data_IF_766815886869
#
_entry.id   IF_766815886869
#
_cell.length_a   1.000
_cell.length_b   1.000
_cell.length_c   1.000
_cell.angle_alpha   90.00
_cell.angle_beta   90.00
_cell.angle_gamma   90.00
#
_symmetry.space_group_name_H-M   'P 1'
#
loop_
_entity.id
_entity.type
_entity.pdbx_description
1 polymer ?
#
# COMPACT_ATOMS: atom_id res chain seq x y z
N UNK A 1 18.31 -19.77 89.85
CA UNK A 1 19.34 -19.13 89.66
C UNK A 1 19.74 -17.70 89.11
N UNK A 2 20.46 -16.88 89.16
CA UNK A 2 20.51 -15.85 88.73
C UNK A 2 19.61 -14.99 87.12
N UNK A 3 19.41 -13.60 87.82
CA UNK A 3 20.28 -12.58 87.25
C UNK A 3 20.48 -12.35 85.78
N UNK A 4 20.29 -11.20 84.92
CA UNK A 4 19.71 -9.75 85.80
C UNK A 4 19.70 -8.93 84.33
N UNK A 5 18.39 -8.00 84.74
CA UNK A 5 17.99 -6.77 84.58
C UNK A 5 18.77 -6.21 83.24
N UNK A 6 18.36 -5.59 82.39
CA UNK A 6 18.57 -4.10 82.04
C UNK A 6 17.51 -3.02 81.71
N UNK A 7 16.37 -2.22 82.34
CA UNK A 7 15.62 -1.63 81.86
C UNK A 7 15.88 -0.19 81.55
N UNK A 8 15.19 0.85 80.87
CA UNK A 8 15.25 2.10 80.88
C UNK A 8 13.92 2.42 79.96
N UNK A 9 12.74 2.05 80.32
CA UNK A 9 11.69 3.80 80.87
C UNK A 9 12.57 5.14 79.59
N UNK A 10 11.64 5.61 79.29
CA UNK A 10 10.10 5.72 79.33
C UNK A 10 9.56 6.99 78.09
N UNK A 11 8.37 6.68 77.55
CA UNK A 11 7.70 8.32 77.26
C UNK A 11 6.56 8.07 76.87
N UNK A 12 5.40 8.04 77.80
CA UNK A 12 3.98 8.87 77.90
C UNK A 12 3.57 9.84 77.21
N UNK A 13 2.35 10.11 76.32
CA UNK A 13 1.60 11.16 76.04
C UNK A 13 0.73 10.78 74.77
N UNK A 14 -0.76 10.22 75.71
CA UNK A 14 -1.80 10.87 76.19
C UNK A 14 -2.83 11.27 75.09
N UNK A 15 -4.16 10.30 74.88
CA UNK A 15 -4.85 10.28 74.31
C UNK A 15 -6.01 11.13 74.15
N UNK A 16 -6.40 11.98 73.76
CA UNK A 16 -7.27 12.84 73.23
C UNK A 16 -8.21 12.21 71.54
N UNK A 17 -9.63 11.52 72.41
CA UNK A 17 -10.23 11.40 70.79
C UNK A 17 -11.27 12.72 70.51
N UNK A 18 -11.06 12.76 69.03
CA UNK A 18 -12.49 13.87 68.63
C UNK A 18 -12.64 13.33 66.95
N UNK A 19 -14.15 12.53 66.96
CA UNK A 19 -14.90 12.98 65.90
C UNK A 19 -14.85 12.87 64.33
N UNK A 20 -15.29 11.06 64.26
CA UNK A 20 -15.68 10.76 63.13
C UNK A 20 -16.95 11.53 62.17
N UNK A 21 -16.45 12.06 61.11
CA UNK A 21 -16.95 12.44 59.90
C UNK A 21 -16.67 11.54 58.61
N UNK A 22 -17.81 11.07 58.64
CA UNK A 22 -17.50 10.08 57.00
C UNK A 22 -17.28 10.98 55.90
N UNK A 23 -16.32 11.09 55.66
CA UNK A 23 -15.99 11.84 54.20
C UNK A 23 -16.14 10.63 52.98
N UNK A 24 -17.01 10.45 52.00
CA UNK A 24 -17.18 9.82 51.11
C UNK A 24 -15.76 10.08 49.94
N UNK A 25 -15.01 10.14 49.82
CA UNK A 25 -14.45 10.84 48.39
C UNK A 25 -14.51 10.16 47.15
N UNK A 26 -16.08 10.62 46.61
CA UNK A 26 -16.37 10.21 45.45
C UNK A 26 -14.47 11.00 44.15
N UNK A 27 -14.01 9.72 43.78
CA UNK A 27 -13.41 9.82 42.71
C UNK A 27 -14.07 9.76 41.55
N UNK A 28 -14.33 11.01 41.19
CA UNK A 28 -14.97 11.04 39.73
C UNK A 28 -14.16 11.00 38.40
N UNK A 29 -14.03 9.63 38.02
CA UNK A 29 -13.58 8.81 37.02
C UNK A 29 -14.01 9.61 36.03
N UNK A 30 -13.27 10.45 35.21
CA UNK A 30 -13.65 11.03 34.14
C UNK A 30 -13.32 9.97 33.02
N UNK A 31 -14.56 9.26 32.32
CA UNK A 31 -14.62 8.23 31.38
C UNK A 31 -14.57 9.34 30.48
N UNK A 32 -13.66 9.75 30.14
CA UNK A 32 -13.25 9.84 28.54
C UNK A 32 -14.42 8.99 27.65
N UNK A 33 -15.47 9.43 27.16
CA UNK A 33 -16.15 8.54 25.95
C UNK A 33 -14.72 8.60 24.72
N UNK A 34 -14.18 7.32 24.61
CA UNK A 34 -13.57 7.24 23.02
C UNK A 34 -14.41 7.07 22.32
N UNK A 35 -14.60 8.19 21.82
CA UNK A 35 -15.53 7.95 20.64
C UNK A 35 -14.53 7.93 19.61
N UNK A 36 -15.36 6.60 18.79
CA UNK A 36 -14.78 5.98 17.43
C UNK A 36 -14.30 6.83 17.07
N UNK A 37 -12.74 7.41 16.42
CA UNK A 37 -12.30 8.97 15.31
C UNK A 37 -13.58 8.20 14.23
N UNK A 38 -13.75 9.96 13.76
CA UNK A 38 -14.61 10.11 12.99
C UNK A 38 -13.90 9.59 11.66
N UNK A 39 -12.34 9.56 11.45
CA UNK A 39 -11.55 9.73 10.36
C UNK A 39 -10.17 8.61 10.71
N UNK A 40 -9.81 7.81 9.51
CA UNK A 40 -9.20 6.38 9.78
C UNK A 40 -7.70 7.66 10.65
N UNK A 41 -7.07 7.29 11.47
CA UNK A 41 -6.18 7.61 11.89
C UNK A 41 -4.61 8.01 11.12
N UNK A 42 -4.62 6.99 10.32
CA UNK A 42 -3.24 7.05 8.89
C UNK A 42 -4.11 7.79 8.08
N UNK A 43 -4.47 8.10 7.84
CA UNK A 43 -5.40 9.10 6.59
C UNK A 43 -4.95 10.49 7.50
N UNK A 44 -5.18 10.35 8.68
CA UNK A 44 -5.34 11.64 9.14
C UNK A 44 -3.68 12.31 9.26
N UNK A 45 -2.63 11.41 9.73
CA UNK A 45 -1.59 11.46 9.72
C UNK A 45 -0.91 11.77 8.36
N UNK A 46 -0.91 10.92 7.18
CA UNK A 46 -0.78 11.16 6.06
C UNK A 46 -1.23 12.01 5.24
N UNK A 47 -2.53 13.26 5.92
CA UNK A 47 -3.21 14.32 5.01
C UNK A 47 -2.19 15.95 5.80
N UNK A 48 -2.21 15.79 7.65
CA UNK A 48 -1.35 16.43 8.21
C UNK A 48 0.36 16.60 7.70
N UNK A 49 0.92 15.46 7.39
CA UNK A 49 1.96 15.71 7.19
C UNK A 49 2.38 16.10 5.67
N UNK A 50 1.11 15.67 4.68
CA UNK A 50 1.05 16.51 2.98
C UNK A 50 1.10 17.92 3.38
N UNK A 51 0.19 18.17 4.39
CA UNK A 51 -0.07 19.64 4.34
C UNK A 51 1.06 20.49 5.09
N UNK A 52 1.69 19.85 5.98
CA UNK A 52 2.82 20.78 6.81
C UNK A 52 2.13 21.03 8.08
N UNK A 53 0.87 20.35 8.37
CA UNK A 53 -0.51 20.90 9.75
C UNK A 53 -0.30 20.07 10.64
N UNK A 54 -0.73 20.60 11.91
CA UNK A 54 -1.00 18.92 13.04
C UNK A 54 -1.97 18.09 12.64
N UNK A 55 -2.29 16.82 13.02
CA UNK A 55 -3.19 15.96 12.92
C UNK A 55 -5.10 16.74 13.38
N UNK A 56 -4.91 17.77 14.14
CA UNK A 56 -5.91 18.65 14.74
C UNK A 56 -6.48 19.52 13.88
N UNK A 57 -5.73 20.37 13.07
CA UNK A 57 -5.87 20.96 11.79
C UNK A 57 -5.98 20.19 10.79
N UNK A 58 -5.89 19.11 10.70
CA UNK A 58 -6.00 18.25 9.58
C UNK A 58 -7.49 17.54 9.79
N UNK A 59 -7.79 17.16 10.96
CA UNK A 59 -9.43 16.94 11.43
C UNK A 59 -10.43 18.09 11.09
N UNK A 60 -9.90 18.95 11.72
CA UNK A 60 -10.87 20.35 11.63
C UNK A 60 -10.94 21.13 9.54
N UNK A 61 -10.02 20.63 9.03
CA UNK A 61 -10.06 20.79 7.81
C UNK A 61 -11.14 19.62 7.01
N UNK A 62 -11.03 19.11 7.40
CA UNK A 62 -11.94 16.97 6.76
C UNK A 62 -13.45 18.00 7.71
N UNK A 63 -13.55 18.05 8.50
CA UNK A 63 -14.72 18.59 9.47
C UNK A 63 -15.23 19.66 8.10
N UNK A 64 -14.73 20.78 8.25
CA UNK A 64 -15.23 22.06 7.73
C UNK A 64 -15.59 21.87 6.04
N UNK A 65 -14.28 20.77 5.50
CA UNK A 65 -14.70 20.06 3.93
C UNK A 65 -16.19 19.66 4.09
N UNK A 66 -16.23 18.76 4.63
CA UNK A 66 -17.46 17.96 5.29
C UNK A 66 -18.64 18.89 5.42
N UNK A 67 -18.42 19.68 5.96
CA UNK A 67 -19.67 20.52 6.17
C UNK A 67 -19.91 21.82 5.22
N UNK A 68 -19.30 21.91 4.46
CA UNK A 68 -19.91 22.58 3.02
C UNK A 68 -19.93 21.99 1.87
N UNK A 69 -19.29 20.28 1.48
CA UNK A 69 -19.91 20.20 0.95
C UNK A 69 -21.58 19.39 1.48
N UNK A 70 -22.09 19.29 2.24
CA UNK A 70 -23.27 18.82 2.81
C UNK A 70 -23.92 19.74 2.62
N UNK A 71 -23.89 21.31 2.34
CA UNK A 71 -24.72 22.56 2.03
C UNK A 71 -24.33 22.44 0.52
N UNK A 72 -23.20 22.12 -0.14
CA UNK A 72 -23.36 22.34 -1.81
C UNK A 72 -24.76 21.26 -2.02
N UNK A 73 -24.46 19.81 -1.46
CA UNK A 73 -25.51 18.61 -1.84
C UNK A 73 -26.84 19.60 -1.78
N UNK A 74 -27.44 20.33 -0.82
CA UNK A 74 -28.73 20.74 -0.63
C UNK A 74 -28.73 21.93 -1.31
N UNK A 75 -27.67 22.69 -2.17
CA UNK A 75 -28.40 23.47 -3.39
C UNK A 75 -28.77 23.05 -3.84
N UNK A 76 -28.69 21.52 -4.89
CA UNK A 76 -29.07 20.77 -5.91
C UNK A 76 -30.29 20.57 -5.50
N UNK A 77 -30.93 20.06 -4.07
CA UNK A 77 -32.09 19.46 -3.64
C UNK A 77 -32.80 20.97 -3.82
N UNK A 78 -32.78 22.29 -3.28
CA UNK A 78 -33.96 23.84 -3.41
C UNK A 78 -33.62 23.69 -4.62
N UNK A 79 -32.95 23.04 -5.68
CA UNK A 79 -33.03 23.68 -7.01
C UNK A 79 -31.91 24.97 -7.42
N UNK A 80 -31.57 25.18 -6.54
CA UNK A 80 -30.07 26.36 -6.78
C UNK A 80 -29.12 26.05 -7.72
N UNK A 81 -28.86 26.14 -9.00
CA UNK A 81 -27.87 25.62 -9.99
C UNK A 81 -26.66 26.44 -10.06
N UNK A 82 -25.42 25.30 -9.98
CA UNK A 82 -24.37 25.63 -10.08
C UNK A 82 -23.58 25.39 -11.54
N UNK A 83 -22.60 26.16 -11.22
CA UNK A 83 -21.50 25.15 -12.42
C UNK A 83 -20.38 24.97 -12.68
N UNK A 84 -20.17 24.14 -11.43
CA UNK A 84 -19.22 23.77 -10.45
C UNK A 84 -18.74 23.80 -9.58
N UNK A 85 -18.26 23.52 -8.34
CA UNK A 85 -17.15 23.65 -7.19
C UNK A 85 -16.16 23.55 -7.00
N UNK A 86 -15.47 24.54 -6.47
CA UNK A 86 -13.81 23.72 -5.86
C UNK A 86 -13.73 24.37 -4.71
N UNK A 87 -12.59 23.26 -4.10
CA UNK A 87 -11.85 23.70 -2.98
C UNK A 87 -10.89 24.44 -3.12
N UNK A 88 -10.39 25.62 -2.54
CA UNK A 88 -9.20 26.34 -2.62
C UNK A 88 -8.01 25.90 -1.65
N UNK A 89 -6.76 25.92 -2.07
CA UNK A 89 -5.70 25.60 -0.95
C UNK A 89 -5.96 25.75 0.26
N UNK A 90 -6.48 27.08 0.99
CA UNK A 90 -7.27 26.88 2.46
C UNK A 90 -8.55 25.82 2.61
N UNK A 91 -9.10 25.20 2.10
CA UNK A 91 -9.80 24.28 2.17
C UNK A 91 -11.60 25.13 2.36
N UNK A 92 -11.71 26.58 1.41
CA UNK A 92 -12.90 26.88 1.45
C UNK A 92 -13.60 26.48 0.00
N UNK A 93 -15.08 26.20 0.29
CA UNK A 93 -15.29 25.53 -0.80
C UNK A 93 -15.80 27.17 -1.53
N UNK A 94 -15.49 27.03 -3.28
CA UNK A 94 -16.26 28.10 -3.89
C UNK A 94 -17.08 28.03 -5.01
N UNK A 95 -18.32 28.27 -5.30
CA UNK A 95 -19.31 27.76 -5.93
C UNK A 95 -19.39 28.71 -7.07
N UNK A 96 -19.29 27.92 -8.68
CA UNK A 96 -19.22 29.18 -9.93
C UNK A 96 -20.80 28.89 -10.07
N UNK A 97 -21.69 30.13 -9.98
CA UNK A 97 -22.71 30.56 -10.19
C UNK A 97 -23.15 31.16 -11.66
N UNK A 98 -23.94 30.64 -12.52
CA UNK A 98 -24.37 31.15 -14.04
C UNK A 98 -24.32 32.76 -13.70
N UNK A 99 -25.33 33.10 -13.12
CA UNK A 99 -25.16 34.57 -12.80
C UNK A 99 -25.17 35.30 -11.43
N UNK A 100 -25.06 36.81 -11.25
CA UNK A 100 -25.09 37.24 -9.67
C UNK A 100 -25.98 37.04 -9.42
N UNK A 101 -27.68 36.77 -9.73
CA UNK A 101 -28.80 36.66 -8.71
C UNK A 101 -28.67 35.14 -8.37
N UNK A 102 -27.84 34.28 -8.93
CA UNK A 102 -27.64 32.44 -8.75
C UNK A 102 -26.39 32.44 -7.61
N UNK A 103 -25.52 33.32 -7.86
CA UNK A 103 -24.54 33.38 -6.94
C UNK A 103 -24.96 34.05 -5.47
N UNK A 104 -25.88 35.30 -5.61
CA UNK A 104 -26.91 35.58 -4.26
C UNK A 104 -27.23 35.05 -3.46
N UNK A 105 -28.12 33.59 -4.71
CA UNK A 105 -29.18 32.75 -3.87
C UNK A 105 -28.06 31.15 -3.08
N UNK A 106 -26.73 31.32 -3.85
CA UNK A 106 -25.65 30.65 -3.17
C UNK A 106 -25.09 30.93 -2.02
N UNK A 107 -24.60 32.26 -1.78
CA UNK A 107 -24.24 32.88 -1.27
C UNK A 107 -25.45 32.79 0.57
N UNK A 108 -26.47 33.37 0.02
CA UNK A 108 -27.47 33.19 1.17
C UNK A 108 -28.01 31.84 1.87
N UNK A 109 -27.43 30.72 1.14
CA UNK A 109 -27.29 29.22 1.66
C UNK A 109 -26.06 29.22 2.33
N UNK A 110 -25.06 29.89 2.59
CA UNK A 110 -23.82 30.10 3.38
C UNK A 110 -22.61 29.66 2.70
N UNK A 111 -22.10 29.23 1.09
CA UNK A 111 -21.42 29.10 0.11
C UNK A 111 -21.00 30.36 -0.51
N UNK A 112 -19.49 30.16 0.01
CA UNK A 112 -18.62 31.30 -1.08
C UNK A 112 -18.98 31.14 -3.29
N UNK A 113 -19.70 31.62 -3.23
CA UNK A 113 -19.78 32.28 -5.18
C UNK A 113 -19.02 32.76 -5.98
N UNK A 114 -19.17 32.86 -6.81
CA UNK A 114 -18.88 33.78 -8.20
C UNK A 114 -19.10 33.45 -9.43
N UNK A 115 -19.39 34.32 -10.11
CA UNK A 115 -19.91 34.09 -11.61
C UNK A 115 -18.19 34.07 -12.52
N UNK A 116 -17.63 33.39 -12.66
CA UNK A 116 -16.94 32.55 -13.70
C UNK A 116 -17.15 33.27 -15.31
N UNK A 117 -16.03 33.59 -15.91
CA UNK A 117 -16.03 33.60 -17.23
C UNK A 117 -16.41 33.00 -18.23
N UNK A 118 -16.35 31.07 -17.73
CA UNK A 118 -16.79 30.13 -18.79
C UNK A 118 -17.79 29.15 -17.74
N UNK A 119 -17.21 28.85 -16.59
CA UNK A 119 -17.89 27.96 -15.69
C UNK A 119 -17.63 26.29 -16.26
N UNK A 120 -17.89 25.46 -15.90
CA UNK A 120 -17.52 23.75 -15.93
C UNK A 120 -18.24 23.17 -17.22
N UNK A 121 -19.51 23.12 -17.41
CA UNK A 121 -20.24 23.55 -18.61
C UNK A 121 -19.52 23.50 -19.53
N UNK A 122 -19.36 24.63 -20.01
CA UNK A 122 -18.80 25.51 -21.10
C UNK A 122 -17.13 25.07 -21.02
N UNK A 123 -16.56 24.68 -19.82
CA UNK A 123 -14.72 23.83 -20.00
C UNK A 123 -14.99 22.25 -20.54
N UNK A 124 -15.63 21.89 -20.11
CA UNK A 124 -16.58 20.43 -20.35
C UNK A 124 -16.81 20.51 -21.69
N UNK A 125 -17.08 20.71 -22.73
CA UNK A 125 -17.51 21.03 -23.77
C UNK A 125 -16.24 21.52 -24.51
N UNK A 126 -15.24 22.24 -24.12
CA UNK A 126 -13.62 22.44 -24.56
C UNK A 126 -12.78 21.13 -24.43
N UNK A 127 -12.65 20.17 -23.27
CA UNK A 127 -12.30 19.39 -22.60
C UNK A 127 -12.64 18.19 -23.95
N UNK A 128 -14.17 18.25 -23.58
CA UNK A 128 -14.60 16.78 -24.63
C UNK A 128 -14.06 16.98 -26.43
N UNK A 129 -13.79 18.19 -27.25
CA UNK A 129 -13.47 18.05 -27.90
C UNK A 129 -11.70 17.86 -27.93
N UNK A 130 -10.93 18.13 -27.43
CA UNK A 130 -9.80 17.35 -27.02
C UNK A 130 -9.76 16.27 -26.62
N UNK A 131 -10.58 16.04 -26.27
CA UNK A 131 -10.69 14.36 -25.74
C UNK A 131 -11.23 13.57 -27.10
N UNK A 132 -12.04 13.93 -27.74
CA UNK A 132 -12.54 13.71 -29.50
C UNK A 132 -10.76 13.90 -30.49
N UNK A 133 -10.43 14.41 -30.29
CA UNK A 133 -9.46 15.14 -30.70
C UNK A 133 -8.35 13.59 -30.52
N UNK A 134 -7.97 13.75 -29.26
CA UNK A 134 -7.19 13.02 -28.81
C UNK A 134 -7.41 11.09 -29.36
N UNK A 135 -8.23 11.23 -28.93
CA UNK A 135 -9.02 9.53 -29.12
C UNK A 135 -8.93 8.97 -30.72
N UNK A 136 -8.40 10.06 -31.76
CA UNK A 136 -8.17 9.35 -33.35
C UNK A 136 -6.62 9.68 -33.39
N UNK A 137 -5.77 10.44 -32.32
CA UNK A 137 -3.97 10.11 -32.73
C UNK A 137 -3.96 9.95 -31.00
N UNK A 138 -2.87 9.67 -30.57
CA UNK A 138 -2.35 9.58 -29.02
C UNK A 138 -1.67 10.92 -29.15
N UNK A 139 -1.60 12.18 -28.64
CA UNK A 139 -0.70 13.27 -28.40
C UNK A 139 0.48 13.27 -27.85
N UNK A 140 1.37 12.13 -28.13
CA UNK A 140 2.33 12.16 -27.58
C UNK A 140 2.80 13.38 -27.39
N UNK A 141 3.44 13.54 -25.51
CA UNK A 141 4.33 14.97 -25.57
C UNK A 141 3.46 16.09 -24.49
N UNK A 142 1.96 15.69 -24.62
CA UNK A 142 1.12 16.07 -23.72
C UNK A 142 0.52 14.78 -22.76
N UNK A 143 0.50 14.84 -21.33
CA UNK A 143 0.94 13.79 -20.59
C UNK A 143 -0.36 14.04 -19.85
N UNK A 144 -1.00 15.27 -19.48
CA UNK A 144 -3.04 15.16 -19.20
C UNK A 144 -3.42 16.48 -19.53
N UNK A 145 -5.08 16.40 -19.56
CA UNK A 145 -5.41 17.78 -19.80
C UNK A 145 -6.53 17.33 -18.77
N UNK A 146 -7.54 18.25 -18.21
CA UNK A 146 -8.00 18.54 -17.42
C UNK A 146 -8.89 20.03 -17.31
N UNK A 147 -10.23 19.75 -16.86
CA UNK A 147 -10.94 21.02 -16.45
C UNK A 147 -10.43 21.74 -15.20
N UNK A 148 -10.20 23.14 -14.76
CA UNK A 148 -9.50 23.73 -13.82
C UNK A 148 -10.20 24.76 -13.60
N UNK A 149 -11.03 24.17 -12.84
CA UNK A 149 -12.78 25.12 -11.98
C UNK A 149 -11.94 26.75 -11.26
N UNK A 150 -10.44 26.20 -10.63
CA UNK A 150 -10.15 27.34 -9.74
C UNK A 150 -9.80 28.26 -10.77
N UNK A 151 -8.71 28.16 -12.29
CA UNK A 151 -8.25 29.05 -12.93
C UNK A 151 -9.49 29.16 -13.78
N UNK A 152 -10.62 28.46 -14.07
CA UNK A 152 -11.59 28.55 -14.77
C UNK A 152 -11.09 28.50 -16.55
N UNK A 153 -10.16 26.96 -16.57
CA UNK A 153 -9.52 26.89 -18.30
C UNK A 153 -9.88 25.61 -18.07
N UNK A 154 -9.52 24.69 -19.25
CA UNK A 154 -8.96 23.07 -19.60
C UNK A 154 -7.23 23.43 -19.31
N UNK A 155 -6.92 23.26 -18.37
CA UNK A 155 -5.18 22.80 -17.91
C UNK A 155 -4.79 21.70 -18.57
N UNK A 156 -3.79 22.03 -19.99
CA UNK A 156 -3.02 21.27 -20.71
C UNK A 156 -1.10 20.32 -20.10
N UNK A 157 -0.92 19.42 -19.86
CA UNK A 157 0.64 19.40 -19.03
C UNK A 157 0.99 19.08 -19.90
N UNK A 158 2.66 19.41 -19.99
CA UNK A 158 2.94 18.98 -21.57
C UNK A 158 4.52 18.59 -20.92
N UNK A 159 4.98 17.42 -21.33
CA UNK A 159 6.49 16.84 -21.09
C UNK A 159 7.72 17.09 -22.41
N UNK A 160 6.72 17.59 -23.09
CA UNK A 160 7.57 17.51 -24.70
C UNK A 160 6.64 18.11 -25.69
N UNK A 161 6.77 19.42 -25.84
CA UNK A 161 6.03 19.71 -27.36
C UNK A 161 6.78 19.92 -28.86
N UNK A 162 8.12 18.99 -28.80
CA UNK A 162 8.73 19.00 -30.34
C UNK A 162 7.79 18.56 -31.34
N UNK A 163 7.24 16.91 -31.00
CA UNK A 163 6.36 15.92 -31.76
C UNK A 163 5.66 16.64 -32.44
N UNK A 164 5.22 15.50 -33.92
CA UNK A 164 3.96 16.22 -34.38
C UNK A 164 2.84 16.26 -33.86
N UNK A 165 2.82 14.90 -33.02
CA UNK A 165 1.47 14.72 -32.58
C UNK A 165 1.07 15.49 -31.69
N UNK A 166 1.80 16.04 -30.50
CA UNK A 166 1.51 17.01 -29.69
C UNK A 166 1.16 18.66 -30.16
N UNK A 167 1.96 18.68 -31.17
CA UNK A 167 2.39 19.97 -32.08
C UNK A 167 0.84 20.21 -32.61
N UNK A 168 0.06 18.88 -33.06
CA UNK A 168 -1.15 18.88 -33.59
C UNK A 168 -2.09 18.97 -32.76
N UNK A 169 -2.05 18.33 -31.87
CA UNK A 169 -2.82 19.01 -30.28
C UNK A 169 -3.07 20.58 -29.65
N UNK A 170 -1.66 20.69 -29.45
CA UNK A 170 -1.42 21.80 -29.06
C UNK A 170 -2.29 23.38 -30.03
N UNK A 171 -2.01 22.86 -31.56
CA UNK A 171 -2.75 23.54 -32.28
C UNK A 171 -4.26 23.52 -32.22
N UNK A 172 -4.93 22.47 -32.12
CA UNK A 172 -6.28 22.25 -31.78
C UNK A 172 -6.43 22.69 -30.91
N UNK A 173 -5.80 22.91 -29.55
CA UNK A 173 -6.36 23.29 -27.94
C UNK A 173 -6.19 24.88 -27.97
N UNK A 174 -5.20 25.36 -29.10
CA UNK A 174 -5.47 26.87 -29.32
C UNK A 174 -6.44 27.31 -30.04
N UNK A 175 -7.37 26.86 -31.19
CA UNK A 175 -8.66 26.91 -31.08
C UNK A 175 -9.78 27.76 -29.89
N UNK A 176 -9.48 26.90 -28.86
CA UNK A 176 -10.26 27.93 -27.67
C UNK A 176 -9.56 29.03 -27.16
N UNK A 177 -8.68 29.43 -27.74
CA UNK A 177 -7.66 30.96 -27.22
C UNK A 177 -7.72 30.84 -25.14
N UNK A 178 -8.21 32.01 -25.12
CA UNK A 178 -7.72 32.17 -23.34
C UNK A 178 -8.59 30.80 -22.70
N UNK A 179 -9.65 30.14 -23.35
CA UNK A 179 -10.00 28.70 -22.34
C UNK A 179 -8.83 27.96 -22.09
N UNK A 180 -7.99 27.82 -22.94
CA UNK A 180 -7.05 26.74 -22.30
C UNK A 180 -5.74 27.19 -21.60
N UNK A 181 -4.90 26.70 -20.90
CA UNK A 181 -3.66 27.02 -20.36
C UNK A 181 -2.61 25.66 -20.20
N UNK A 182 -1.58 25.89 -21.02
CA UNK A 182 -0.46 25.31 -21.31
C UNK A 182 0.33 25.36 -19.71
N UNK A 183 0.89 24.07 -19.36
CA UNK A 183 1.82 23.79 -18.39
C UNK A 183 2.89 22.57 -19.07
N UNK A 184 4.23 22.94 -19.16
CA UNK A 184 5.24 23.18 -19.63
C UNK A 184 6.25 22.32 -18.21
N UNK A 185 7.20 21.89 -18.75
CA UNK A 185 8.11 20.83 -17.71
C UNK A 185 7.82 20.18 -17.13
N UNK A 186 6.85 19.74 -17.67
CA UNK A 186 5.89 18.14 -16.52
C UNK A 186 6.55 17.11 -17.07
N UNK A 187 7.15 15.89 -16.59
CA UNK A 187 7.39 14.50 -16.35
C UNK A 187 6.55 13.75 -16.70
N UNK A 188 7.43 12.75 -17.72
CA UNK A 188 6.18 11.58 -18.24
C UNK A 188 5.40 11.03 -17.36
N UNK A 189 4.22 10.67 -17.08
CA UNK A 189 3.66 9.48 -16.82
C UNK A 189 3.63 8.30 -16.77
N UNK A 190 3.80 7.39 -16.19
CA UNK A 190 3.96 6.21 -16.65
C UNK A 190 2.49 5.38 -15.34
N UNK A 191 1.83 4.43 -15.90
CA UNK A 191 1.12 3.42 -15.41
C UNK A 191 1.73 2.86 -14.26
N UNK A 192 1.53 2.59 -12.88
CA UNK A 192 2.61 1.71 -11.80
C UNK A 192 2.17 0.29 -12.34
N UNK A 193 3.08 -0.62 -12.61
CA UNK A 193 2.59 -1.93 -12.95
C UNK A 193 2.60 -2.22 -11.07
N UNK A 194 1.24 -3.01 -10.87
CA UNK A 194 1.06 -3.45 -9.42
C UNK A 194 1.23 -5.04 -9.64
N UNK A 195 2.33 -5.88 -9.27
CA UNK A 195 2.39 -6.73 -9.42
C UNK A 195 1.90 -7.90 -8.30
N UNK A 196 1.37 -8.89 -8.24
CA UNK A 196 1.04 -9.49 -6.65
C UNK A 196 2.27 -10.32 -6.79
N UNK A 197 2.35 -11.02 -5.98
CA UNK A 197 2.80 -12.02 -4.89
C UNK A 197 2.18 -13.38 -5.62
N UNK A 198 2.84 -13.93 -5.93
CA UNK A 198 2.52 -15.41 -6.37
C UNK A 198 3.06 -15.30 -8.64
N UNK A 199 2.84 -13.99 -8.87
CA UNK A 199 2.91 -13.72 -10.32
C UNK A 199 4.25 -14.38 -10.66
N UNK A 200 4.02 -14.94 -11.79
CA UNK A 200 5.43 -14.94 -12.58
C UNK A 200 6.25 -14.17 -13.08
N UNK A 201 7.75 -14.69 -12.67
CA UNK A 201 9.05 -13.51 -13.09
C UNK A 201 9.60 -14.63 -13.80
N UNK A 202 10.22 -13.75 -14.85
CA UNK A 202 10.97 -15.01 -15.62
C UNK A 202 12.36 -14.18 -15.55
N UNK A 203 13.26 -15.02 -15.74
CA UNK A 203 14.80 -14.90 -15.32
C UNK A 203 15.73 -14.28 -17.10
N UNK A 204 15.97 -12.90 -16.81
CA UNK A 204 16.75 -12.37 -17.84
C UNK A 204 15.83 -12.40 -19.57
N UNK A 205 16.41 -12.67 -20.06
CA UNK A 205 16.08 -13.28 -21.90
C UNK A 205 15.39 -14.44 -21.61
N UNK A 206 15.40 -15.54 -20.47
CA UNK A 206 15.21 -16.63 -20.57
C UNK A 206 13.99 -17.63 -20.53
N UNK A 207 14.08 -18.43 -21.05
CA UNK A 207 12.63 -19.42 -20.26
C UNK A 207 12.40 -20.28 -18.72
N UNK A 208 13.40 -19.37 -17.77
CA UNK A 208 13.68 -19.95 -16.19
C UNK A 208 12.68 -18.69 -15.94
N UNK A 209 11.78 -19.66 -15.13
CA UNK A 209 11.10 -18.21 -14.30
C UNK A 209 11.11 -18.86 -12.42
N UNK A 210 10.72 -17.83 -12.03
CA UNK A 210 10.11 -18.06 -10.45
C UNK A 210 8.58 -17.56 -10.41
N UNK A 211 8.29 -17.10 -8.99
CA UNK A 211 6.98 -16.48 -8.97
C UNK A 211 7.34 -15.91 -7.62
N UNK A 212 6.53 -14.66 -7.89
CA UNK A 212 6.98 -13.40 -7.23
C UNK A 212 6.62 -13.18 -5.47
N UNK A 213 7.66 -13.03 -4.66
CA UNK A 213 7.30 -13.17 -3.26
C UNK A 213 6.81 -12.06 -2.86
N UNK A 214 7.19 -11.23 -1.74
CA UNK A 214 6.48 -10.13 -1.03
C UNK A 214 7.25 -8.77 -1.19
N UNK A 215 6.34 -8.03 -1.25
CA UNK A 215 6.81 -6.49 -1.44
C UNK A 215 7.19 -5.86 0.01
N UNK A 216 8.71 -5.26 0.42
CA UNK A 216 9.03 -5.07 1.85
C UNK A 216 10.15 -3.56 1.41
N UNK A 217 10.19 -2.74 2.14
CA UNK A 217 10.22 -1.57 2.67
C UNK A 217 11.77 -1.45 3.67
N UNK A 218 13.33 -0.91 3.36
CA UNK A 218 13.91 -0.18 4.63
C UNK A 218 13.28 0.71 4.92
N UNK A 219 14.19 1.19 6.04
CA UNK A 219 14.33 2.22 6.64
C UNK A 219 14.45 3.67 6.17
N UNK A 220 14.68 3.26 5.32
CA UNK A 220 14.66 5.22 4.10
C UNK A 220 13.54 5.52 3.01
N UNK A 221 12.43 3.80 3.04
CA UNK A 221 11.44 4.09 2.08
C UNK A 221 11.93 3.19 1.13
N UNK A 222 13.22 2.44 0.82
CA UNK A 222 13.44 2.47 -0.70
C UNK A 222 12.87 0.72 -0.88
N UNK A 223 12.37 0.55 -1.69
CA UNK A 223 11.38 -0.78 -2.09
C UNK A 223 12.08 -1.65 -2.18
N UNK A 224 11.88 -3.28 -1.91
CA UNK A 224 12.52 -4.55 -2.18
C UNK A 224 11.58 -5.46 -2.67
N UNK A 225 11.74 -6.46 -3.31
CA UNK A 225 10.87 -7.60 -3.62
C UNK A 225 11.91 -8.74 -2.84
N UNK A 226 11.48 -9.48 -1.75
CA UNK A 226 11.91 -10.28 -1.09
C UNK A 226 11.30 -11.27 -1.58
N UNK A 227 12.47 -12.54 -1.78
CA UNK A 227 12.21 -13.84 -2.15
C UNK A 227 13.06 -15.36 -1.96
N UNK A 228 12.96 -16.43 -3.28
CA UNK A 228 13.77 -17.04 -2.83
C UNK A 228 15.29 -16.84 -3.41
N UNK A 229 15.88 -17.17 -2.20
CA UNK A 229 17.75 -16.72 -2.89
C UNK A 229 18.26 -17.63 -4.04
N UNK A 230 17.74 -18.57 -4.54
CA UNK A 230 18.17 -19.15 -6.11
C UNK A 230 17.35 -18.40 -7.04
N UNK A 231 16.58 -17.67 -6.84
CA UNK A 231 15.46 -16.85 -7.93
C UNK A 231 16.46 -15.54 -7.95
N UNK A 232 17.53 -14.88 -7.22
CA UNK A 232 17.75 -13.76 -7.58
C UNK A 232 19.09 -13.65 -8.67
N UNK A 233 18.18 -13.40 -9.76
CA UNK A 233 19.74 -12.77 -11.10
C UNK A 233 19.56 -11.26 -11.11
N UNK A 234 20.05 -11.23 -12.21
CA UNK A 234 20.58 -9.58 -12.69
C UNK A 234 19.22 -9.05 -13.05
N UNK A 235 18.35 -9.56 -13.54
CA UNK A 235 17.27 -9.02 -14.05
C UNK A 235 15.81 -10.06 -14.19
N UNK A 236 14.73 -9.46 -13.64
CA UNK A 236 13.51 -10.28 -12.75
C UNK A 236 12.85 -9.07 -14.23
N UNK A 237 11.79 -10.39 -14.75
CA UNK A 237 10.62 -9.42 -15.84
C UNK A 237 9.49 -10.24 -15.76
N UNK A 238 8.63 -9.37 -15.64
CA UNK A 238 6.64 -9.51 -15.58
C UNK A 238 6.12 -9.00 -16.83
N UNK A 239 5.38 -9.91 -17.43
CA UNK A 239 4.97 -9.70 -18.85
C UNK A 239 5.91 -9.16 -19.81
N UNK A 240 7.13 -9.58 -19.53
CA UNK A 240 8.31 -9.04 -20.51
C UNK A 240 8.92 -8.15 -20.41
N UNK A 241 8.31 -7.09 -19.48
CA UNK A 241 8.92 -5.95 -18.82
C UNK A 241 9.79 -6.34 -17.78
N UNK A 242 11.05 -5.59 -17.36
CA UNK A 242 12.01 -5.84 -16.51
C UNK A 242 11.74 -4.75 -15.34
N UNK A 243 11.17 -5.67 -14.46
CA UNK A 243 10.48 -5.25 -13.28
C UNK A 243 11.49 -5.38 -11.94
N UNK A 244 12.67 -5.76 -11.50
CA UNK A 244 13.58 -6.11 -10.53
C UNK A 244 14.54 -6.48 -10.78
N UNK A 245 15.82 -5.80 -10.34
CA UNK A 245 17.14 -6.40 -10.51
C UNK A 245 17.96 -7.11 -8.93
N UNK A 246 18.50 -8.11 -9.49
CA UNK A 246 19.04 -8.45 -8.13
C UNK A 246 20.01 -7.77 -7.84
N UNK A 247 19.82 -7.96 -5.73
CA UNK A 247 20.89 -7.04 -5.62
C UNK A 247 21.48 -7.76 -4.13
N UNK A 248 20.69 -8.56 -3.42
CA UNK A 248 21.27 -9.48 -2.15
C UNK A 248 21.04 -10.98 -1.85
N UNK A 249 21.50 -11.69 -1.86
CA UNK A 249 21.23 -13.53 -2.04
C UNK A 249 22.03 -14.23 -0.42
N UNK A 250 21.88 -14.88 -0.01
CA UNK A 250 22.34 -15.94 0.90
C UNK A 250 21.90 -17.35 0.47
N UNK A 251 21.84 -17.36 -0.66
CA UNK A 251 22.21 -18.37 -1.78
C UNK A 251 23.08 -18.84 -2.39
N UNK A 252 23.92 -20.25 -2.24
CA UNK A 252 25.05 -20.28 -3.05
C UNK A 252 25.03 -21.41 -3.61
N UNK A 253 24.87 -21.97 -4.85
CA UNK A 253 25.02 -23.79 -5.11
C UNK A 253 26.20 -24.40 -4.61
N UNK A 254 25.96 -25.80 -4.08
CA UNK A 254 27.21 -26.33 -3.91
C UNK A 254 27.59 -26.17 -2.56
N UNK A 255 26.87 -25.40 -1.88
CA UNK A 255 27.63 -25.00 -0.43
C UNK A 255 26.29 -25.40 0.77
N UNK A 256 26.85 -24.75 2.14
CA UNK A 256 25.84 -25.08 2.91
C UNK A 256 24.98 -23.42 3.25
N UNK A 257 24.08 -23.00 3.15
CA UNK A 257 23.30 -22.23 3.08
C UNK A 257 21.97 -21.62 2.93
N UNK A 258 21.24 -20.99 2.45
CA UNK A 258 20.12 -20.45 3.20
C UNK A 258 19.58 -19.75 2.03
N UNK A 259 17.87 -20.09 1.77
CA UNK A 259 17.46 -20.24 0.26
C UNK A 259 16.30 -18.67 0.36
N UNK A 260 16.96 -17.50 0.89
CA UNK A 260 16.49 -15.84 0.92
C UNK A 260 17.01 -14.82 0.13
N UNK A 261 16.62 -14.10 0.13
CA UNK A 261 17.29 -13.09 -1.01
C UNK A 261 16.04 -11.83 -1.26
N UNK A 262 17.02 -10.46 -1.63
CA UNK A 262 16.03 -9.27 -2.21
C UNK A 262 16.42 -8.71 -3.70
N UNK A 263 15.70 -8.34 -4.30
CA UNK A 263 15.67 -7.37 -5.45
C UNK A 263 15.42 -6.04 -5.02
N UNK A 264 16.37 -5.29 -5.69
CA UNK A 264 15.48 -3.73 -6.31
C UNK A 264 14.40 -4.01 -7.13
N UNK A 265 13.75 -2.74 -6.79
CA UNK A 265 12.53 -2.46 -7.79
C UNK A 265 12.52 -1.53 -8.49
N UNK A 266 12.67 -1.79 -9.51
CA UNK A 266 12.61 -0.66 -10.73
C UNK A 266 11.43 0.13 -10.57
N UNK A 267 11.70 1.69 -11.18
CA UNK A 267 11.04 3.04 -10.81
C UNK A 267 9.75 2.33 -12.30
N UNK A 268 8.54 2.41 -11.51
CA UNK A 268 7.20 2.49 -12.25
C UNK A 268 6.51 0.94 -11.75
N UNK A 269 7.72 0.04 -10.96
CA UNK A 269 6.64 -1.30 -10.69
C UNK A 269 6.49 -0.93 -8.87
N UNK A 270 5.72 -1.88 -8.46
CA UNK A 270 5.32 -2.22 -7.38
C UNK A 270 5.01 -3.86 -7.47
N UNK A 271 5.32 -3.85 -5.88
CA UNK A 271 4.66 -5.19 -5.18
C UNK A 271 3.48 -4.90 -4.52
N UNK A 272 2.23 -5.42 -4.38
CA UNK A 272 0.87 -5.31 -4.14
C UNK A 272 1.33 -6.15 -2.90
N UNK A 273 0.56 -5.33 -1.60
CA UNK A 273 -0.08 -5.67 -0.23
C UNK A 273 -1.20 -6.91 -0.39
N UNK A 274 -1.56 -7.40 -1.50
CA UNK A 274 -2.52 -8.61 -1.33
C UNK A 274 -2.06 -9.86 -2.27
N UNK A 275 -1.59 -11.01 -1.98
CA UNK A 275 -1.26 -12.02 -2.85
C UNK A 275 -2.59 -12.43 -3.71
N UNK A 276 -1.88 -12.66 -4.90
CA UNK A 276 -2.46 -13.16 -6.03
C UNK A 276 -3.08 -14.60 -5.63
N UNK A 277 -4.59 -14.67 -6.16
CA UNK A 277 -5.47 -15.87 -6.19
C UNK A 277 -5.99 -16.62 -7.36
N UNK A 278 -5.53 -16.03 -8.43
CA UNK A 278 -5.63 -17.01 -10.06
C UNK A 278 -7.06 -17.28 -10.11
N UNK A 279 -7.98 -16.47 -9.67
CA UNK A 279 -9.36 -16.48 -9.97
C UNK A 279 -9.57 -17.33 -8.95
N UNK A 280 -9.17 -17.80 -8.18
CA UNK A 280 -9.53 -19.15 -6.90
C UNK A 280 -10.84 -18.03 -6.14
N UNK A 281 -10.25 -16.93 -5.68
CA UNK A 281 -11.27 -15.74 -4.98
C UNK A 281 -10.46 -14.55 -5.13
N UNK A 282 -11.24 -13.47 -4.39
CA UNK A 282 -10.14 -11.95 -4.87
C UNK A 282 -9.04 -12.75 -3.68
N UNK A 283 -8.20 -11.67 -4.42
CA UNK A 283 -6.76 -11.60 -4.08
C UNK A 283 -6.59 -11.49 -2.45
N UNK A 284 -5.84 -12.14 -1.64
CA UNK A 284 -5.82 -12.01 -0.40
C UNK A 284 -5.03 -10.88 0.32
N UNK A 285 -5.11 -10.17 1.52
CA UNK A 285 -4.60 -8.95 1.55
C UNK A 285 -3.41 -9.32 2.58
N UNK A 286 -2.74 -8.30 2.68
CA UNK A 286 -1.75 -8.77 3.60
C UNK A 286 -2.28 -7.93 4.71
N UNK A 287 -2.48 -8.58 6.10
CA UNK A 287 -2.27 -7.31 6.66
C UNK A 287 -1.15 -7.33 7.82
N UNK A 288 0.00 -8.32 7.61
CA UNK A 288 1.06 -8.36 8.81
C UNK A 288 2.05 -10.04 8.21
N UNK A 289 2.89 -10.01 8.93
CA UNK A 289 4.05 -11.01 8.59
C UNK A 289 4.36 -12.17 10.13
N UNK A 290 2.67 -11.76 10.97
CA UNK A 290 3.21 -12.86 12.09
C UNK A 290 3.61 -14.53 11.76
N UNK A 291 4.66 -14.76 12.11
CA UNK A 291 4.62 -16.26 11.87
C UNK A 291 3.39 -17.06 12.75
N UNK A 292 2.79 -18.04 11.88
CA UNK A 292 1.62 -19.20 11.87
C UNK A 292 2.11 -19.99 13.31
N UNK A 293 1.65 -20.81 13.51
CA UNK A 293 2.02 -22.34 14.26
C UNK A 293 1.99 -23.26 13.42
N UNK A 294 2.85 -24.54 13.69
CA UNK A 294 2.78 -25.94 13.34
C UNK A 294 1.48 -26.06 13.36
N UNK A 295 1.32 -27.19 12.28
CA UNK A 295 -0.46 -27.45 12.02
C UNK A 295 -1.09 -25.84 11.48
N UNK A 296 -1.02 -25.01 11.61
CA UNK A 296 -1.82 -23.76 10.75
C UNK A 296 -1.81 -24.34 9.29
N UNK A 297 -3.41 -24.08 9.13
CA UNK A 297 -3.87 -23.83 7.45
C UNK A 297 -3.05 -22.46 7.08
N UNK A 298 -2.46 -23.12 5.70
CA UNK A 298 -1.53 -22.11 4.77
C UNK A 298 -1.79 -22.28 3.30
N UNK A 299 -1.81 -21.93 2.57
CA UNK A 299 -2.18 -21.41 1.29
C UNK A 299 -0.98 -20.93 0.25
N UNK A 300 -0.31 -20.82 -0.40
CA UNK A 300 0.77 -20.95 -1.31
C UNK A 300 0.32 -19.91 -2.93
N UNK A 301 0.80 -19.39 -3.38
CA UNK A 301 0.72 -18.30 -4.64
C UNK A 301 1.66 -18.96 -5.46
N UNK A 302 1.81 -19.08 -6.72
CA UNK A 302 2.85 -19.11 -7.54
C UNK A 302 2.56 -19.39 -8.89
N UNK A 303 3.33 -19.11 -9.74
CA UNK A 303 3.41 -19.49 -11.36
C UNK A 303 2.96 -20.83 -11.70
N UNK A 304 3.20 -21.84 -10.96
CA UNK A 304 3.57 -23.13 -11.94
C UNK A 304 2.18 -23.57 -11.56
N UNK A 305 1.59 -23.79 -10.13
CA UNK A 305 0.62 -24.06 -9.38
C UNK A 305 -0.73 -23.43 -9.05
N UNK A 306 -0.43 -22.03 -9.06
CA UNK A 306 -1.24 -21.26 -8.86
C UNK A 306 -1.66 -21.53 -7.70
N UNK A 307 -2.61 -21.26 -6.64
CA UNK A 307 -3.57 -21.12 -5.87
C UNK A 307 -3.24 -22.39 -4.99
N UNK A 308 -2.70 -23.01 -4.56
CA UNK A 308 -2.60 -24.47 -3.18
C UNK A 308 -2.35 -24.24 -1.76
N UNK A 309 -3.48 -25.16 -1.43
CA UNK A 309 -3.57 -24.83 0.54
C UNK A 309 -2.35 -26.16 1.35
N UNK A 310 -2.72 -26.07 2.39
CA UNK A 310 -2.36 -27.20 2.82
C UNK A 310 -2.36 -26.34 4.24
N UNK A 311 -1.44 -27.83 5.09
CA UNK A 311 -0.81 -26.95 6.81
C UNK A 311 0.70 -26.65 6.80
N UNK A 312 0.68 -26.28 7.68
CA UNK A 312 2.63 -26.21 8.03
C UNK A 312 2.66 -26.86 8.87
N UNK A 313 3.90 -27.72 8.80
CA UNK A 313 4.39 -29.07 9.15
C UNK A 313 5.56 -28.47 10.86
N UNK A 314 6.67 -28.31 10.50
CA UNK A 314 7.63 -27.91 11.51
C UNK A 314 8.29 -26.95 10.99
N UNK A 315 9.24 -26.25 11.74
CA UNK A 315 9.87 -25.05 11.45
C UNK A 315 11.32 -25.62 11.35
N UNK A 316 12.62 -24.77 11.27
CA UNK A 316 14.04 -25.05 11.28
C UNK A 316 14.22 -26.49 10.65
N UNK A 317 13.95 -27.24 9.67
CA UNK A 317 14.14 -27.59 9.18
C UNK A 317 15.58 -27.48 8.03
N UNK A 318 16.46 -28.31 7.61
CA UNK A 318 17.26 -29.20 7.02
C UNK A 318 17.36 -29.45 5.83
N UNK A 319 17.70 -28.97 4.89
CA UNK A 319 17.05 -29.97 3.53
C UNK A 319 18.23 -30.12 2.70
N UNK A 320 18.59 -30.96 1.83
CA UNK A 320 19.52 -30.99 0.93
C UNK A 320 18.73 -31.30 -0.79
N UNK A 321 19.09 -30.25 -1.30
CA UNK A 321 18.52 -30.09 -2.63
C UNK A 321 20.04 -31.12 -3.82
N UNK A 322 19.15 -31.80 -4.68
CA UNK A 322 19.86 -31.94 -5.89
C UNK A 322 19.87 -31.44 -7.26
N UNK A 323 21.09 -30.75 -7.53
CA UNK A 323 20.94 -30.34 -9.16
C UNK A 323 19.99 -30.96 -10.30
N UNK A 324 19.03 -31.27 -10.59
CA UNK A 324 18.65 -31.90 -11.75
C UNK A 324 19.51 -31.57 -12.51
N UNK A 325 20.76 -30.83 -13.08
CA UNK A 325 21.52 -30.28 -14.18
C UNK A 325 22.54 -31.35 -13.72
N UNK A 326 22.72 -31.98 -12.77
CA UNK A 326 24.15 -32.56 -12.37
C UNK A 326 25.48 -31.65 -11.80
N UNK A 327 24.42 -30.62 -11.32
CA UNK A 327 25.47 -29.81 -10.68
C UNK A 327 25.48 -29.99 -9.04
N UNK A 328 26.10 -29.30 -8.03
CA UNK A 328 26.39 -30.03 -6.74
C UNK A 328 25.27 -29.66 -5.95
N UNK A 329 24.99 -30.95 -4.60
CA UNK A 329 23.63 -30.93 -3.68
C UNK A 329 24.52 -29.71 -3.07
N UNK A 330 23.14 -28.76 -2.66
CA UNK A 330 22.90 -27.69 -1.82
C UNK A 330 22.42 -27.87 -0.57
N UNK A 331 23.05 -27.86 0.95
CA UNK A 331 21.98 -28.11 1.70
C UNK A 331 21.75 -26.62 2.05
N UNK A 332 20.52 -26.49 2.47
CA UNK A 332 19.87 -25.24 2.99
C UNK A 332 19.60 -25.49 4.16
N UNK A 333 19.19 -24.46 4.94
CA UNK A 333 18.97 -24.63 6.60
C UNK A 333 17.88 -23.60 6.78
N UNK A 334 17.17 -24.08 7.81
CA UNK A 334 15.97 -22.71 8.28
C UNK A 334 14.51 -23.04 7.54
N UNK A 335 14.25 -23.36 6.70
CA UNK A 335 13.29 -23.99 6.19
C UNK A 335 12.36 -24.67 6.83
N UNK A 336 10.66 -23.71 7.03
CA UNK A 336 9.71 -24.35 7.30
C UNK A 336 8.91 -25.75 6.47
N UNK A 337 8.29 -26.61 6.70
CA UNK A 337 7.61 -27.68 5.61
C UNK A 337 6.24 -27.53 5.77
N UNK A 338 5.71 -28.21 4.91
CA UNK A 338 4.65 -27.90 4.79
C UNK A 338 3.83 -28.77 3.86
N UNK A 339 2.33 -28.70 3.96
CA UNK A 339 1.62 -30.40 3.17
C UNK A 339 0.77 -29.27 2.02
N UNK A 340 1.46 -28.26 1.61
CA UNK A 340 0.76 -27.23 0.61
C UNK A 340 1.95 -28.55 -1.12
N UNK A 341 1.13 -28.29 -1.89
CA UNK A 341 1.71 -28.77 -3.16
C UNK A 341 2.65 -27.69 -3.95
N UNK A 342 4.17 -28.43 -4.87
CA UNK A 342 4.84 -26.90 -5.27
C UNK A 342 5.28 -27.81 -6.47
N UNK A 343 5.27 -27.12 -7.30
CA UNK A 343 6.54 -27.63 -8.62
C UNK A 343 7.13 -26.61 -8.73
N UNK A 344 7.97 -26.87 -9.82
CA UNK A 344 9.34 -26.43 -10.92
C UNK A 344 8.41 -25.30 -11.34
N UNK A 345 8.80 -23.72 -10.71
CA UNK A 345 8.64 -22.73 -11.22
C UNK A 345 7.64 -21.84 -10.03
N UNK A 346 7.35 -22.52 -8.68
CA UNK A 346 6.72 -21.87 -7.99
C UNK A 346 7.64 -21.10 -6.38
N UNK A 347 9.13 -21.69 -6.70
CA UNK A 347 10.04 -20.62 -6.35
C UNK A 347 10.20 -19.32 -6.22
N UNK A 348 10.11 -19.16 -5.26
CA UNK A 348 9.89 -17.56 -4.42
C UNK A 348 8.34 -17.40 -4.49
N UNK A 349 8.05 -18.43 -4.42
CA UNK A 349 6.11 -17.67 -4.68
C UNK A 349 5.77 -18.03 -2.76
N UNK A 350 4.33 -16.83 -2.88
CA UNK A 350 3.54 -16.46 -1.63
C UNK A 350 3.21 -17.07 -0.59
N UNK A 351 3.56 -17.89 0.21
CA UNK A 351 3.09 -18.41 1.54
C UNK A 351 2.14 -17.87 2.64
N UNK A 352 1.31 -17.77 2.79
CA UNK A 352 -0.09 -16.81 3.61
C UNK A 352 -0.79 -17.95 4.18
N UNK A 353 -1.10 -16.86 5.55
CA UNK A 353 -2.23 -17.73 6.38
C UNK A 353 -3.05 -17.14 6.60
N UNK A 354 -4.44 -17.07 6.46
CA UNK A 354 -5.47 -16.03 6.79
C UNK A 354 -4.95 -14.78 5.95
N UNK A 355 -4.72 -13.68 6.85
CA UNK A 355 -3.87 -12.21 6.36
C UNK A 355 -2.48 -12.18 6.55
N UNK A 356 -1.85 -13.24 7.14
CA UNK A 356 -0.38 -13.24 7.56
C UNK A 356 0.80 -13.77 6.57
N UNK A 357 1.26 -12.79 5.99
CA UNK A 357 2.41 -13.29 4.89
C UNK A 357 2.98 -14.27 5.73
N UNK A 358 3.54 -15.62 5.22
CA UNK A 358 4.69 -16.52 6.08
C UNK A 358 5.59 -17.18 5.57
N UNK A 359 5.90 -17.07 4.41
CA UNK A 359 7.55 -17.33 4.08
C UNK A 359 7.39 -17.21 2.10
N UNK A 360 8.16 -17.42 1.64
CA UNK A 360 8.56 -17.59 -0.11
C UNK A 360 8.71 -19.28 -0.50
N UNK A 361 8.29 -19.98 -1.16
CA UNK A 361 8.72 -21.23 -1.85
C UNK A 361 10.32 -21.48 -2.06
N UNK A 362 11.04 -22.43 -1.25
CA UNK A 362 12.41 -22.70 -1.19
C UNK A 362 12.53 -24.06 -2.53
N UNK A 363 11.81 -25.04 -2.66
CA UNK A 363 11.03 -26.38 -2.95
C UNK A 363 10.71 -27.31 -2.63
N UNK A 364 10.65 -28.43 -3.51
CA UNK A 364 10.20 -29.47 -3.20
C UNK A 364 10.14 -30.94 -3.62
N UNK A 365 9.62 -31.77 -3.46
CA UNK A 365 10.26 -33.16 -4.58
C UNK A 365 10.21 -33.29 -5.93
N UNK A 366 11.30 -33.50 -6.56
CA UNK A 366 11.66 -33.59 -7.82
C UNK A 366 10.84 -33.57 -9.00
N UNK A 367 9.80 -34.71 -8.29
CA UNK A 367 9.30 -35.55 -9.01
C UNK A 367 7.37 -35.72 -9.08
N UNK A 368 7.26 -34.46 -7.89
CA UNK A 368 6.14 -34.27 -7.26
C UNK A 368 5.20 -33.68 -8.38
N UNK A 369 3.88 -34.02 -8.86
CA UNK A 369 2.98 -33.44 -9.38
C UNK A 369 1.39 -33.24 -8.88
N UNK A 370 1.02 -31.97 -8.82
CA UNK A 370 0.14 -31.55 -7.92
C UNK A 370 -1.16 -32.12 -8.77
N UNK A 371 -1.40 -32.98 -8.53
CA UNK A 371 -3.10 -33.44 -8.69
C UNK A 371 -3.81 -34.30 -7.89
N UNK A 372 -3.42 -34.36 -6.76
CA UNK A 372 -3.49 -35.29 -5.44
C UNK A 372 -3.87 -34.12 -4.07
N UNK A 373 -4.08 -35.35 -3.31
CA UNK A 373 -4.02 -35.23 -1.97
C UNK A 373 -2.30 -34.98 -1.28
N UNK A 374 -2.15 -33.75 -0.82
CA UNK A 374 -0.69 -33.43 -0.22
C UNK A 374 -0.62 -33.52 0.85
N UNK A 375 1.06 -34.28 0.88
CA UNK A 375 1.25 -34.61 2.93
C UNK A 375 2.47 -33.55 3.17
N UNK A 376 3.17 -33.97 4.52
CA UNK A 376 4.18 -32.97 4.98
C UNK A 376 5.09 -33.95 3.98
N UNK A 377 6.03 -32.50 4.05
CA UNK A 377 7.00 -32.64 3.27
C UNK A 377 6.61 -32.50 1.59
N UNK A 378 5.65 -32.08 0.92
CA UNK A 378 5.31 -31.83 0.06
C UNK A 378 5.77 -30.37 -0.48
N UNK A 379 5.89 -29.52 0.54
CA UNK A 379 7.25 -28.36 -0.06
C UNK A 379 7.91 -27.99 1.11
N UNK A 380 8.84 -26.90 0.90
CA UNK A 380 9.33 -26.37 2.19
C UNK A 380 9.48 -24.87 1.64
N UNK A 381 9.03 -24.12 2.39
CA UNK A 381 9.45 -22.76 2.28
C UNK A 381 10.19 -21.66 3.32
N UNK A 382 11.28 -20.47 2.99
CA UNK A 382 11.72 -19.99 3.47
C UNK A 382 10.84 -19.03 4.83
N UNK A 383 11.08 -18.55 5.62
CA UNK A 383 9.92 -17.56 6.78
C UNK A 383 10.52 -16.50 6.57
N UNK A 384 9.30 -15.31 6.41
CA UNK A 384 9.17 -14.20 5.38
C UNK A 384 10.10 -13.61 6.86
N UNK A 385 9.71 -13.87 7.82
CA UNK A 385 10.10 -12.89 9.03
C UNK A 385 11.65 -12.78 9.06
N UNK A 386 12.37 -14.34 8.85
CA UNK A 386 13.55 -14.46 8.82
C UNK A 386 14.43 -13.50 7.99
N UNK A 387 13.98 -13.71 6.56
CA UNK A 387 14.54 -12.95 5.65
C UNK A 387 14.30 -11.29 5.51
N UNK A 388 12.95 -11.09 6.41
CA UNK A 388 13.00 -9.74 6.92
C UNK A 388 13.81 -8.82 7.91
N UNK A 389 13.95 -9.66 8.70
CA UNK A 389 14.80 -9.30 10.26
C UNK A 389 16.45 -9.48 9.30
N UNK A 390 16.56 -10.25 9.10
CA UNK A 390 17.79 -10.60 8.36
C UNK A 390 18.75 -9.09 7.48
N UNK A 391 17.50 -8.76 6.57
CA UNK A 391 17.89 -7.44 5.60
C UNK A 391 17.10 -5.59 6.27
N UNK A 392 16.92 -6.62 7.29
CA UNK A 392 16.10 -5.17 7.99
C UNK A 392 15.48 -4.31 7.53
N UNK A 393 14.32 -5.15 6.83
CA UNK A 393 12.76 -4.62 5.95
C UNK A 393 11.71 -4.90 6.59
N UNK A 394 10.70 -3.53 6.62
CA UNK A 394 9.27 -3.60 7.29
C UNK A 394 8.60 -4.34 5.49
N UNK A 395 7.81 -5.44 6.14
CA UNK A 395 6.40 -5.87 5.31
C UNK A 395 5.79 -4.67 4.40
N UNK A 396 5.49 -4.68 3.84
CA UNK A 396 4.41 -3.33 2.98
C UNK A 396 2.98 -4.33 3.25
N UNK A 397 2.50 -3.78 3.92
CA UNK A 397 0.89 -4.39 4.30
C UNK A 397 -0.49 -3.42 4.19
N UNK A 398 -1.46 -3.62 3.30
CA UNK A 398 -2.93 -3.40 3.29
C UNK A 398 -3.37 -2.84 4.43
#
# INVERSE_FOLDING_TARGET
>A
MRNSRMYRLAAVAITLSASAALGTQTVAQAQGTDATPHYQPEMVRALAASLGVSEDAAIDRLDRQDVQQAKLAELARRGIADDGAFFDASGKLTVNAADSTEAARIEKAGLGARVPARGQAALDKVKAELDAFAARKAPSGAVAWSVDLAADKVTIKVNNDRGAAVKAFLAKAAEHGSAVRIVRGEEKLEAKAAIYPGSKMTFNDTSQWCSVGYGARDRSGNQYLVTAGHCVTNTLRYDGTAFAKGYKTRYALGTRSVDMGILTINSGHSITPSVGTWGNSNPVAVKGGSRAASGAAVCKSGATTGWTCGTIGSYNNTVTYVDRNGGPDTVITGLATSSVCVEGGDSGGAYISGNQAQGMTSGGPIDQQCSGVNSRGSSYFQPLDDALSYYGLTLNTN
#
